data_IF_322253022187
#
_entry.id   IF_322253022187
#
_cell.length_a   1.000
_cell.length_b   1.000
_cell.length_c   1.000
_cell.angle_alpha   90.00
_cell.angle_beta   90.00
_cell.angle_gamma   90.00
#
_symmetry.space_group_name_H-M   'P 1'
#
loop_
_entity.id
_entity.type
_entity.pdbx_description
1 polymer ?
#
# COMPACT_ATOMS: atom_id res chain seq x y z
N UNK A 1 5.33 -58.48 -1.53
CA UNK A 1 5.80 -57.03 -1.93
C UNK A 1 7.06 -56.96 -0.88
N UNK A 2 7.19 -56.38 0.46
CA UNK A 2 7.99 -56.02 1.13
C UNK A 2 9.10 -56.55 0.95
N UNK A 3 9.14 -57.97 1.21
CA UNK A 3 10.55 -58.21 1.29
C UNK A 3 11.42 -58.03 0.58
N UNK A 4 10.81 -57.87 -0.90
CA UNK A 4 11.89 -57.43 -2.06
C UNK A 4 12.83 -56.51 -2.14
N UNK A 5 11.78 -55.12 -1.05
CA UNK A 5 12.61 -53.89 -0.54
C UNK A 5 13.46 -54.11 0.54
N UNK A 6 12.79 -54.69 1.31
CA UNK A 6 14.21 -55.10 2.05
C UNK A 6 15.44 -55.75 1.69
N UNK A 7 15.25 -56.61 1.15
CA UNK A 7 16.74 -56.95 0.29
C UNK A 7 17.63 -56.42 -0.42
N UNK A 8 16.63 -55.30 -0.92
CA UNK A 8 17.33 -54.54 -2.01
C UNK A 8 17.82 -53.44 -1.51
N UNK A 9 17.63 -53.12 -0.18
CA UNK A 9 18.40 -52.21 0.93
C UNK A 9 19.50 -52.08 1.55
N UNK A 10 20.01 -53.36 1.35
CA UNK A 10 21.24 -54.36 1.96
C UNK A 10 22.14 -54.04 0.75
N UNK A 11 21.66 -54.55 -0.46
CA UNK A 11 22.66 -55.18 -1.01
C UNK A 11 23.57 -53.87 -2.28
N UNK A 12 22.56 -52.12 -2.44
CA UNK A 12 22.28 -51.66 -3.39
C UNK A 12 22.28 -49.96 -2.26
N UNK A 13 23.48 -49.43 -1.35
CA UNK A 13 22.84 -48.31 -1.04
C UNK A 13 23.22 -47.20 -2.19
N UNK A 14 23.59 -47.27 -2.79
CA UNK A 14 23.58 -46.12 -3.91
C UNK A 14 22.39 -46.05 -4.23
N UNK A 15 22.05 -47.57 -5.14
CA UNK A 15 20.29 -47.14 -5.49
C UNK A 15 19.64 -46.70 -4.94
N UNK A 16 19.47 -46.51 -3.53
CA UNK A 16 18.50 -45.98 -2.41
C UNK A 16 18.58 -44.71 -2.09
N UNK A 17 19.83 -44.35 -2.60
CA UNK A 17 20.46 -43.18 -2.39
C UNK A 17 19.57 -42.20 -3.49
N UNK A 18 19.91 -42.80 -4.95
CA UNK A 18 20.04 -41.84 -6.16
C UNK A 18 18.11 -41.84 -6.16
N UNK A 19 17.28 -42.98 -5.72
CA UNK A 19 15.77 -42.89 -5.80
C UNK A 19 15.57 -41.73 -4.49
N UNK A 20 16.05 -41.88 -3.59
CA UNK A 20 15.95 -40.34 -2.63
C UNK A 20 16.41 -38.93 -2.70
N UNK A 21 17.82 -39.43 -3.71
CA UNK A 21 17.57 -38.11 -4.59
C UNK A 21 17.10 -37.54 -5.65
N UNK A 22 16.47 -38.68 -6.52
CA UNK A 22 15.73 -38.15 -7.40
C UNK A 22 14.05 -37.89 -7.25
N UNK A 23 13.74 -38.10 -5.93
CA UNK A 23 11.95 -37.67 -5.37
C UNK A 23 12.58 -36.11 -4.70
N UNK A 24 13.67 -36.08 -3.61
CA UNK A 24 13.80 -34.85 -3.58
C UNK A 24 13.76 -33.73 -4.16
N UNK A 25 14.90 -34.38 -5.46
CA UNK A 25 14.89 -32.92 -6.79
C UNK A 25 13.22 -33.09 -7.39
N UNK A 26 12.64 -34.03 -7.12
CA UNK A 26 11.35 -33.85 -8.12
C UNK A 26 10.27 -32.59 -7.07
N UNK A 27 10.56 -32.89 -5.67
CA UNK A 27 9.86 -32.21 -4.46
C UNK A 27 10.31 -30.83 -4.63
N UNK A 28 12.28 -30.23 -4.93
CA UNK A 28 12.39 -29.23 -5.27
C UNK A 28 11.71 -28.42 -6.85
N UNK A 29 11.55 -29.40 -7.75
CA UNK A 29 11.19 -28.77 -8.95
C UNK A 29 10.18 -28.61 -8.73
N UNK A 30 8.73 -29.55 -8.20
CA UNK A 30 7.49 -29.49 -7.92
C UNK A 30 7.43 -27.99 -6.88
N UNK A 31 7.55 -27.93 -5.55
CA UNK A 31 7.69 -26.66 -5.08
C UNK A 31 8.32 -25.71 -5.64
N UNK A 32 9.29 -25.87 -5.98
CA UNK A 32 10.12 -24.35 -6.80
C UNK A 32 9.15 -23.85 -8.05
N UNK A 33 8.65 -24.59 -8.84
CA UNK A 33 7.75 -24.37 -9.98
C UNK A 33 6.48 -23.85 -9.37
N UNK A 34 5.97 -24.46 -8.65
CA UNK A 34 4.86 -24.36 -7.65
C UNK A 34 4.94 -22.96 -6.97
N UNK A 35 5.88 -22.73 -6.23
CA UNK A 35 6.15 -21.81 -5.51
C UNK A 35 6.95 -20.29 -6.06
N UNK A 36 7.24 -20.74 -7.30
CA UNK A 36 7.39 -19.47 -8.55
C UNK A 36 6.37 -18.66 -9.31
N UNK A 37 5.37 -19.83 -9.17
CA UNK A 37 4.65 -19.91 -10.03
C UNK A 37 3.36 -18.54 -9.66
N UNK A 38 3.34 -17.53 -9.90
CA UNK A 38 2.29 -16.46 -10.49
C UNK A 38 1.28 -17.17 -9.50
N UNK A 39 1.23 -16.78 -8.14
CA UNK A 39 -0.35 -16.83 -7.77
C UNK A 39 -1.20 -16.22 -8.65
N UNK A 40 -1.78 -16.92 -10.26
CA UNK A 40 -2.32 -16.39 -10.96
C UNK A 40 -3.83 -16.95 -10.45
N UNK A 41 -4.22 -15.58 -9.04
CA UNK A 41 -5.18 -15.08 -8.56
C UNK A 41 -5.57 -14.53 -9.65
N UNK A 42 -6.84 -14.16 -10.05
CA UNK A 42 -7.47 -13.57 -10.77
C UNK A 42 -7.12 -12.13 -10.62
N UNK A 43 -6.31 -11.57 -11.57
CA UNK A 43 -5.78 -9.91 -11.66
C UNK A 43 -7.20 -8.98 -11.72
N UNK A 44 -7.01 -8.07 -11.02
CA UNK A 44 -8.39 -7.03 -11.06
C UNK A 44 -7.88 -6.09 -11.74
N UNK A 45 -6.50 -5.50 -11.93
CA UNK A 45 -6.02 -4.42 -12.51
C UNK A 45 -4.08 -5.02 -12.41
N UNK A 46 -3.64 -4.02 -13.15
CA UNK A 46 -1.81 -3.66 -13.96
C UNK A 46 -1.98 -2.55 -13.82
N UNK A 47 -1.11 -1.93 -13.42
CA UNK A 47 -0.21 -1.03 -13.62
C UNK A 47 0.89 -0.98 -13.81
N UNK A 48 1.72 -0.83 -15.17
CA UNK A 48 3.02 -1.44 -15.10
C UNK A 48 3.17 -3.00 -15.20
N UNK A 49 4.35 -2.86 -14.72
CA UNK A 49 4.92 -4.38 -13.63
C UNK A 49 4.02 -4.91 -12.39
N UNK A 50 3.70 -3.88 -12.11
CA UNK A 50 2.73 -4.39 -10.72
C UNK A 50 1.37 -4.86 -11.11
N UNK A 51 1.25 -6.00 -10.47
CA UNK A 51 -1.19 -6.52 -10.33
C UNK A 51 -1.49 -6.29 -8.98
N UNK A 52 -2.62 -5.96 -9.36
CA UNK A 52 -3.71 -6.02 -8.38
C UNK A 52 -4.43 -7.39 -8.20
N UNK A 53 -4.60 -8.30 -7.30
CA UNK A 53 -5.14 -9.53 -7.22
C UNK A 53 -7.12 -9.17 -6.91
N UNK A 54 -7.37 -10.10 -7.01
CA UNK A 54 -8.63 -10.18 -6.33
C UNK A 54 -9.13 -10.23 -4.92
N UNK A 55 -7.94 -10.96 -4.58
CA UNK A 55 -8.11 -11.08 -3.49
C UNK A 55 -7.65 -9.83 -2.41
N UNK A 56 -7.10 -8.81 -2.71
CA UNK A 56 -6.38 -7.74 -2.47
C UNK A 56 -7.45 -6.65 -3.07
N UNK A 57 -8.14 -6.65 -3.79
CA UNK A 57 -9.19 -5.98 -3.87
C UNK A 57 -10.47 -6.24 -3.08
N UNK A 58 -10.62 -7.82 -3.27
CA UNK A 58 -11.59 -7.78 -1.78
C UNK A 58 -11.70 -7.59 -0.65
N UNK A 59 -10.56 -7.83 0.09
CA UNK A 59 -10.02 -7.29 1.09
C UNK A 59 -10.27 -5.44 1.19
N UNK A 60 -9.87 -4.98 0.20
CA UNK A 60 -9.92 -3.38 0.27
C UNK A 60 -11.35 -2.92 0.09
N UNK A 61 -12.22 -3.14 -0.58
CA UNK A 61 -13.66 -3.45 -0.90
C UNK A 61 -14.06 -3.87 0.38
N UNK A 62 -14.05 -4.81 1.20
CA UNK A 62 -14.83 -4.86 2.90
C UNK A 62 -14.77 -4.29 3.43
N UNK A 63 -13.51 -3.74 3.72
CA UNK A 63 -12.62 -2.59 4.24
C UNK A 63 -13.32 -1.07 4.39
N UNK A 64 -13.34 -0.63 2.98
CA UNK A 64 -14.00 0.28 2.37
C UNK A 64 -15.29 0.52 2.75
N UNK A 65 -16.22 -0.56 2.36
CA UNK A 65 -17.85 -0.78 2.56
C UNK A 65 -18.42 -1.01 3.83
N UNK A 66 -17.71 -1.58 4.74
CA UNK A 66 -17.82 -1.48 6.15
C UNK A 66 -17.25 0.10 6.80
N UNK A 67 -16.76 0.79 6.05
CA UNK A 67 -16.21 2.42 6.82
C UNK A 67 -17.26 3.03 6.31
N UNK A 68 -17.84 3.26 5.03
CA UNK A 68 -19.20 3.61 4.74
C UNK A 68 -20.36 3.65 5.20
N UNK A 69 -20.37 2.19 5.58
CA UNK A 69 -21.59 1.89 6.07
C UNK A 69 -21.82 2.28 7.85
N UNK A 70 -20.97 2.09 8.03
CA UNK A 70 -20.84 2.60 9.94
C UNK A 70 -20.73 3.89 9.62
N UNK A 71 -19.74 4.82 8.92
CA UNK A 71 -19.63 6.28 9.05
C UNK A 71 -20.57 7.45 8.02
N UNK A 72 -20.90 6.90 7.11
CA UNK A 72 -21.76 7.62 5.67
C UNK A 72 -23.15 6.96 6.33
N UNK A 73 -24.28 8.23 6.37
CA UNK A 73 -25.58 7.85 5.93
C UNK A 73 -25.86 7.93 4.68
N UNK A 74 -26.66 6.75 4.62
CA UNK A 74 -27.01 6.93 2.92
C UNK A 74 -26.92 5.62 2.18
N UNK A 75 -27.94 5.05 1.19
CA UNK A 75 -27.65 4.10 0.44
C UNK A 75 -26.25 4.46 -0.84
N UNK A 76 -25.66 3.30 -0.50
CA UNK A 76 -24.05 3.53 -1.69
C UNK A 76 -24.09 2.71 -2.87
N UNK A 77 -24.14 3.01 -3.46
CA UNK A 77 -24.10 1.53 -4.99
C UNK A 77 -22.74 1.19 -4.71
N UNK A 78 -23.23 -0.43 -4.76
CA UNK A 78 -22.16 -1.41 -4.51
C UNK A 78 -20.93 -0.57 -5.71
N UNK A 79 -21.34 -0.24 -6.92
CA UNK A 79 -20.75 -0.22 -8.12
C UNK A 79 -19.80 1.15 -7.77
N UNK A 80 -20.36 1.89 -6.67
CA UNK A 80 -19.63 2.94 -7.21
C UNK A 80 -18.24 2.81 -5.97
N UNK A 81 -18.39 2.10 -4.73
CA UNK A 81 -17.79 1.42 -3.90
C UNK A 81 -16.28 0.69 -4.48
N UNK A 82 -16.89 -0.04 -5.63
CA UNK A 82 -16.00 -0.85 -6.35
C UNK A 82 -14.94 -0.16 -7.25
N UNK A 83 -15.70 0.57 -7.80
CA UNK A 83 -14.95 1.56 -8.70
C UNK A 83 -13.92 2.52 -8.23
N UNK A 84 -14.15 3.02 -6.55
CA UNK A 84 -13.46 3.68 -5.81
C UNK A 84 -12.23 3.16 -5.27
N UNK A 85 -12.25 1.63 -4.64
CA UNK A 85 -11.95 1.14 -4.51
C UNK A 85 -10.49 0.45 -5.91
N UNK A 86 -10.93 0.46 -6.80
CA UNK A 86 -10.19 0.41 -8.11
C UNK A 86 -8.93 1.10 -7.70
N UNK A 87 -9.52 2.18 -7.85
CA UNK A 87 -9.05 3.51 -8.12
C UNK A 87 -7.60 4.28 -7.35
N UNK A 88 -8.01 3.77 -5.90
CA UNK A 88 -7.21 3.65 -4.80
C UNK A 88 -6.51 2.88 -4.86
N UNK A 89 -6.41 1.33 -5.64
CA UNK A 89 -5.41 0.35 -5.74
C UNK A 89 -4.36 1.06 -6.63
N UNK A 90 -5.09 1.64 -7.90
CA UNK A 90 -4.28 1.83 -8.54
C UNK A 90 -3.49 2.95 -8.20
N UNK A 91 -3.88 4.00 -8.01
CA UNK A 91 -3.45 5.08 -7.23
C UNK A 91 -2.16 4.77 -6.52
N UNK A 92 -2.22 3.67 -5.54
CA UNK A 92 -0.83 2.95 -4.37
C UNK A 92 -0.38 2.74 -5.75
N UNK A 93 -0.40 2.02 -6.71
CA UNK A 93 0.89 1.62 -7.54
C UNK A 93 1.27 2.51 -8.53
N UNK A 94 0.69 3.02 -8.49
CA UNK A 94 1.13 4.79 -9.59
C UNK A 94 2.15 5.36 -8.41
N UNK A 95 2.02 5.61 -7.04
CA UNK A 95 3.04 6.35 -6.88
C UNK A 95 3.86 5.45 -5.99
N UNK A 96 3.79 3.71 -5.99
CA UNK A 96 4.73 3.02 -5.76
C UNK A 96 5.73 2.97 -7.26
N UNK A 97 5.52 3.12 -7.93
CA UNK A 97 6.19 3.12 -9.29
C UNK A 97 6.93 4.68 -9.16
N UNK A 98 6.31 5.57 -8.70
CA UNK A 98 6.77 6.91 -8.65
C UNK A 98 8.22 6.89 -7.76
N UNK A 99 7.88 6.19 -6.65
CA UNK A 99 8.52 6.16 -5.93
C UNK A 99 9.75 5.39 -6.30
N UNK A 100 10.20 4.07 -6.85
CA UNK A 100 11.05 3.26 -7.36
C UNK A 100 11.63 4.29 -8.40
N UNK A 101 10.92 5.32 -9.45
CA UNK A 101 11.64 6.23 -10.60
C UNK A 101 12.52 7.34 -9.85
N UNK A 102 11.70 7.69 -8.76
CA UNK A 102 13.01 8.60 -7.66
C UNK A 102 13.91 7.86 -7.22
N UNK A 103 14.29 6.55 -7.00
CA UNK A 103 15.21 6.11 -6.60
C UNK A 103 15.04 5.80 -4.64
N UNK A 104 13.46 6.10 -4.63
CA UNK A 104 13.74 6.02 -3.30
C UNK A 104 13.59 4.34 -2.40
N UNK A 105 14.11 4.54 -1.43
CA UNK A 105 14.52 3.36 -0.53
C UNK A 105 13.66 3.70 0.76
N UNK A 106 13.31 2.28 1.24
CA UNK A 106 12.79 2.59 2.67
C UNK A 106 13.63 1.47 3.66
N UNK A 107 14.67 2.40 4.60
CA UNK A 107 15.33 2.02 5.82
C UNK A 107 14.53 1.25 6.98
N UNK A 108 15.22 0.10 7.25
CA UNK A 108 15.02 -0.92 8.10
C UNK A 108 14.21 0.07 9.63
N UNK A 109 14.77 1.40 9.73
CA UNK A 109 14.80 2.14 10.75
C UNK A 109 13.68 2.85 11.26
N UNK A 110 13.26 3.34 9.35
CA UNK A 110 12.32 4.31 9.26
C UNK A 110 11.06 3.42 9.49
N UNK A 111 10.88 2.07 8.47
CA UNK A 111 9.99 0.89 8.51
C UNK A 111 9.12 0.94 10.25
N UNK A 112 10.40 0.65 11.22
CA UNK A 112 10.45 0.41 12.46
C UNK A 112 9.46 1.28 12.78
N UNK A 113 10.29 2.57 12.60
CA UNK A 113 9.74 3.64 13.20
C UNK A 113 7.97 3.92 13.46
N UNK A 114 7.54 3.62 12.08
CA UNK A 114 6.14 3.56 11.34
C UNK A 114 5.63 2.66 11.73
N UNK A 115 5.66 1.42 12.44
CA UNK A 115 5.13 0.35 12.71
C UNK A 115 5.24 0.62 14.17
N UNK A 116 6.07 1.19 14.46
CA UNK A 116 5.41 1.43 16.19
C UNK A 116 4.65 2.50 16.54
N UNK A 117 4.61 3.32 15.72
CA UNK A 117 3.34 4.46 16.25
C UNK A 117 2.41 4.53 15.42
N UNK A 118 1.78 3.10 14.99
CA UNK A 118 0.56 2.63 14.42
C UNK A 118 0.27 2.36 16.02
N UNK A 119 -1.51 3.13 16.19
CA UNK A 119 -1.89 3.28 17.48
C UNK A 119 -2.55 2.00 18.20
N UNK A 120 -2.75 1.09 17.23
CA UNK A 120 -3.50 -0.25 17.34
C UNK A 120 -2.72 -1.43 18.13
N UNK A 121 -1.03 -1.10 17.60
CA UNK A 121 -0.31 -2.02 18.13
C UNK A 121 0.69 -1.33 19.89
N UNK A 122 -0.42 -0.26 20.02
CA UNK A 122 0.39 0.12 21.38
C UNK A 122 -0.83 0.21 22.74
N UNK A 123 0.05 -0.17 23.80
CA UNK A 123 -0.17 -0.40 25.15
C UNK A 123 0.05 1.17 26.30
N UNK A 124 -0.70 1.98 26.60
CA UNK A 124 -0.46 3.06 26.96
C UNK A 124 0.10 3.95 26.37
N UNK A 125 0.40 4.07 24.55
CA UNK A 125 1.16 5.13 23.83
C UNK A 125 2.40 4.54 24.04
N UNK A 126 2.69 3.33 24.26
CA UNK A 126 3.94 2.50 23.89
C UNK A 126 3.79 0.87 23.09
N UNK A 127 4.22 0.81 21.79
CA UNK A 127 4.34 -0.31 21.31
C UNK A 127 4.34 -1.44 22.09
N UNK A 128 3.46 -2.58 21.47
CA UNK A 128 3.45 -3.80 22.48
C UNK A 128 3.40 -4.74 21.71
N UNK A 129 4.73 -5.77 21.45
CA UNK A 129 4.67 -6.78 20.83
C UNK A 129 3.61 -7.88 20.63
N UNK A 130 3.13 -7.92 22.43
CA UNK A 130 2.17 -9.39 22.05
C UNK A 130 0.65 -8.46 21.22
N UNK A 131 0.10 -7.37 21.46
CA UNK A 131 -0.59 -6.89 20.54
C UNK A 131 -0.34 -6.94 18.86
N UNK A 132 1.03 -6.63 18.67
CA UNK A 132 1.08 -6.71 17.39
C UNK A 132 1.04 -8.14 16.87
N UNK A 133 1.83 -9.13 17.33
CA UNK A 133 1.67 -10.66 17.33
C UNK A 133 0.19 -11.00 16.82
N UNK A 134 -0.75 -10.73 17.79
CA UNK A 134 -1.77 -11.16 18.20
C UNK A 134 -2.84 -10.50 17.25
N UNK A 135 -2.56 -9.07 16.83
CA UNK A 135 -4.03 -8.63 15.56
C UNK A 135 -3.22 -9.28 13.85
N UNK A 136 -1.85 -9.61 14.03
CA UNK A 136 -1.66 -9.93 12.62
C UNK A 136 -1.66 -10.93 12.98
N UNK A 137 -1.91 -11.98 13.84
CA UNK A 137 -2.19 -13.47 14.03
C UNK A 137 -4.08 -13.44 13.69
N UNK A 138 -4.81 -12.48 13.99
CA UNK A 138 -6.25 -12.55 13.81
C UNK A 138 -7.01 -12.15 12.50
N UNK A 139 -5.81 -11.34 12.02
CA UNK A 139 -6.07 -11.14 10.32
C UNK A 139 -5.58 -12.05 9.16
N UNK A 140 -4.78 -13.09 10.07
CA UNK A 140 -4.08 -14.42 9.01
C UNK A 140 -2.51 -13.61 8.32
N UNK A 141 -1.91 -12.78 8.96
CA UNK A 141 -0.73 -12.35 8.42
C UNK A 141 0.12 -12.30 9.37
N UNK A 142 1.49 -12.88 8.82
CA UNK A 142 3.12 -12.72 9.19
C UNK A 142 3.78 -11.28 9.52
N UNK A 143 4.25 -11.42 10.70
CA UNK A 143 5.21 -9.82 10.52
C UNK A 143 5.49 -9.87 9.27
N UNK A 144 6.56 -10.38 8.98
CA UNK A 144 6.95 -10.39 7.29
C UNK A 144 6.22 -10.27 6.19
N UNK A 145 4.98 -10.71 6.31
CA UNK A 145 4.24 -9.97 5.43
C UNK A 145 3.59 -8.32 5.40
N UNK A 146 3.26 -8.41 6.98
CA UNK A 146 3.10 -7.19 7.46
C UNK A 146 3.91 -5.75 6.95
N UNK A 147 4.96 -6.12 7.05
CA UNK A 147 6.12 -5.07 7.36
C UNK A 147 6.73 -5.07 5.50
N UNK A 148 6.38 -6.06 4.66
CA UNK A 148 6.79 -6.10 2.86
C UNK A 148 5.43 -4.98 2.84
N UNK A 149 4.16 -5.06 3.34
CA UNK A 149 3.09 -4.17 2.75
C UNK A 149 3.55 -2.83 3.51
N UNK A 150 3.95 -2.35 4.80
CA UNK A 150 3.79 -1.08 5.20
C UNK A 150 5.31 -0.55 4.65
N UNK A 151 6.46 -0.99 3.93
CA UNK A 151 7.53 -0.85 3.81
C UNK A 151 6.95 -0.07 2.44
N UNK A 152 6.10 -0.48 1.58
CA UNK A 152 5.53 -0.31 0.27
C UNK A 152 4.82 1.14 0.14
N UNK A 153 3.47 1.22 1.59
CA UNK A 153 3.18 2.34 1.68
C UNK A 153 4.04 3.22 2.16
N UNK A 154 4.99 3.40 2.95
CA UNK A 154 5.96 4.04 3.58
C UNK A 154 6.67 4.86 2.38
N UNK A 155 7.14 3.72 1.98
CA UNK A 155 7.49 4.35 0.05
C UNK A 155 6.70 4.91 -0.56
N UNK A 156 5.56 5.03 -0.61
CA UNK A 156 4.84 5.39 -1.73
C UNK A 156 4.78 6.89 -1.04
N UNK A 157 4.05 6.64 0.45
CA UNK A 157 3.92 8.32 0.98
C UNK A 157 5.39 8.88 1.23
N UNK A 158 6.97 8.65 0.99
CA UNK A 158 7.59 9.43 0.74
C UNK A 158 7.57 9.89 -0.26
N UNK A 159 7.29 9.18 -1.54
CA UNK A 159 7.18 10.11 -2.99
C UNK A 159 6.31 11.52 -2.89
N UNK A 160 4.84 11.03 -2.27
CA UNK A 160 4.04 11.81 -2.29
C UNK A 160 4.58 13.37 -0.95
N UNK A 161 5.48 13.06 -0.16
CA UNK A 161 5.91 13.88 0.67
C UNK A 161 7.02 15.05 -0.15
N UNK A 162 8.00 14.35 -0.45
CA UNK A 162 8.76 15.11 -1.70
C UNK A 162 8.12 16.12 -2.88
N UNK A 163 6.65 15.40 -3.44
CA UNK A 163 5.99 16.39 -4.30
C UNK A 163 5.28 17.40 -3.65
N UNK A 164 4.84 17.42 -2.34
CA UNK A 164 4.11 17.70 -1.35
C UNK A 164 4.93 18.86 -1.53
N UNK A 165 6.61 18.61 -0.65
CA UNK A 165 7.00 19.71 -0.13
C UNK A 165 7.87 20.41 -1.22
N UNK A 166 7.82 19.96 -2.46
CA UNK A 166 8.56 20.97 -3.29
C UNK A 166 7.53 21.85 -3.59
N UNK A 167 6.66 22.27 -3.39
CA UNK A 167 5.22 23.09 -3.72
C UNK A 167 5.82 24.50 -2.67
N UNK A 168 5.41 25.48 -2.76
CA UNK A 168 5.77 26.66 -2.33
C UNK A 168 4.32 28.09 -3.28
N UNK A 169 4.22 28.92 -2.35
CA UNK A 169 3.18 29.58 -3.14
C UNK A 169 4.48 30.73 -3.74
N UNK A 170 4.02 31.56 -4.43
CA UNK A 170 4.82 32.46 -4.94
C UNK A 170 4.04 33.74 -4.74
N UNK A 171 5.47 34.92 -4.71
CA UNK A 171 5.00 35.89 -4.23
C UNK A 171 3.46 36.71 -3.98
N UNK A 172 3.05 36.21 -5.31
CA UNK A 172 1.60 36.87 -6.01
C UNK A 172 0.58 36.15 -5.32
N UNK A 173 0.97 34.84 -5.15
CA UNK A 173 -0.22 34.03 -4.40
C UNK A 173 -0.41 34.26 -3.20
N UNK A 174 0.70 34.55 -2.47
CA UNK A 174 0.54 34.79 -1.03
C UNK A 174 0.13 36.06 -0.62
N UNK A 175 0.29 36.93 -1.80
CA UNK A 175 -0.21 38.37 -1.45
C UNK A 175 -1.38 37.88 -1.39
N UNK A 176 -2.52 37.30 -2.93
CA UNK A 176 -3.84 37.45 -2.54
C UNK A 176 -4.46 36.45 -1.76
N UNK A 177 -3.99 35.35 -1.39
CA UNK A 177 -4.42 34.40 -0.29
C UNK A 177 -4.35 35.36 1.18
N UNK A 178 -3.45 36.95 1.55
CA UNK A 178 -3.32 37.66 2.50
C UNK A 178 -4.43 38.79 1.90
N UNK A 179 -4.90 38.75 1.22
CA UNK A 179 -5.59 40.18 0.73
C UNK A 179 -7.39 39.46 0.66
N UNK A 180 -7.30 38.30 0.91
CA UNK A 180 -8.93 37.74 0.59
C UNK A 180 -9.06 38.06 2.08
N UNK A 181 -8.35 38.18 3.41
CA UNK A 181 -8.79 37.90 4.86
C UNK A 181 -8.99 39.53 4.82
N UNK A 182 -8.67 40.53 3.97
CA UNK A 182 -8.88 41.79 4.69
C UNK A 182 -10.08 42.39 4.37
N UNK A 183 -10.84 41.16 3.76
CA UNK A 183 -12.27 41.51 3.50
C UNK A 183 -13.03 41.06 4.65
N UNK A 184 -12.44 40.58 5.33
CA UNK A 184 -13.25 39.75 7.00
C UNK A 184 -12.69 39.94 7.76
N UNK A 185 -12.50 41.22 8.06
CA UNK A 185 -12.12 42.52 8.85
C UNK A 185 -12.37 42.28 10.35
N UNK A 186 -11.86 41.36 11.36
CA UNK A 186 -12.13 41.28 12.33
C UNK A 186 -11.35 42.58 12.78
N UNK A 187 -12.25 42.98 14.36
CA UNK A 187 -11.32 44.30 15.34
C UNK A 187 -10.15 44.11 16.08
N UNK A 188 -10.24 42.69 16.14
CA UNK A 188 -8.98 41.85 17.00
C UNK A 188 -7.60 41.87 16.38
N UNK A 189 -6.19 42.13 16.56
CA UNK A 189 -4.77 41.93 15.60
C UNK A 189 -4.62 40.97 15.75
N UNK A 190 -4.58 40.16 16.45
CA UNK A 190 -4.80 38.63 17.17
C UNK A 190 -5.58 37.62 16.22
N UNK A 191 -6.67 37.86 15.80
CA UNK A 191 -7.71 36.43 15.39
C UNK A 191 -7.89 37.26 13.70
N UNK A 192 -7.02 38.60 13.25
CA UNK A 192 -6.91 38.96 12.39
C UNK A 192 -5.61 38.09 11.88
N UNK A 193 -4.09 37.52 12.21
CA UNK A 193 -3.26 37.29 12.35
C UNK A 193 -3.22 35.90 12.00
N UNK A 194 -4.20 35.42 12.89
CA UNK A 194 -4.51 33.89 13.37
C UNK A 194 -6.03 33.40 11.57
N UNK A 195 -6.21 34.53 10.93
CA UNK A 195 -7.40 34.33 9.66
C UNK A 195 -6.25 34.63 8.50
N UNK A 196 -5.03 35.29 8.49
CA UNK A 196 -4.27 35.34 7.23
C UNK A 196 -3.45 34.05 7.55
N UNK A 197 -3.14 33.51 8.54
CA UNK A 197 -2.18 32.32 8.71
C UNK A 197 -2.95 31.21 7.73
N UNK A 198 -4.18 30.98 8.82
CA UNK A 198 -5.19 30.19 8.07
C UNK A 198 -5.05 29.93 6.34
N UNK A 199 -5.78 31.08 5.86
CA UNK A 199 -5.97 31.53 4.65
C UNK A 199 -4.35 31.26 3.67
N UNK A 200 -3.01 31.45 3.99
CA UNK A 200 -2.25 31.35 3.28
C UNK A 200 -1.91 29.25 3.25
N UNK A 201 -2.37 28.84 4.13
CA UNK A 201 -2.22 27.72 4.89
C UNK A 201 -3.32 26.50 4.13
N UNK A 202 -4.51 27.35 3.59
CA UNK A 202 -5.60 26.44 2.72
C UNK A 202 -5.13 26.66 1.65
N UNK A 203 -4.40 28.08 0.97
CA UNK A 203 -4.40 27.87 -0.43
C UNK A 203 -2.66 27.35 -0.73
N UNK A 204 -2.00 27.07 0.03
CA UNK A 204 -0.62 26.31 -0.26
C UNK A 204 -1.20 24.90 -0.21
N UNK A 205 -2.12 24.58 1.13
CA UNK A 205 -2.83 22.77 1.10
C UNK A 205 -3.39 22.17 -0.48
N UNK A 206 -4.18 23.58 -0.84
CA UNK A 206 -4.82 23.22 -2.48
C UNK A 206 -3.75 23.01 -3.25
N UNK A 207 -3.10 23.99 -3.13
CA UNK A 207 -1.77 24.27 -4.45
C UNK A 207 -1.01 22.35 -4.45
N UNK A 208 -0.75 22.05 -3.11
CA UNK A 208 0.02 20.62 -3.11
C UNK A 208 -1.00 19.97 -3.60
N UNK A 209 -2.40 19.99 -2.93
CA UNK A 209 -3.42 18.87 -3.68
C UNK A 209 -3.29 18.73 -4.71
N UNK A 210 -3.50 20.21 -5.98
CA UNK A 210 -3.37 20.03 -7.46
C UNK A 210 -2.29 19.57 -8.05
N UNK A 211 -0.88 19.80 -7.01
CA UNK A 211 0.35 19.60 -7.86
C UNK A 211 0.49 18.00 -7.49
N UNK A 212 -0.32 17.13 -6.19
CA UNK A 212 -0.07 15.82 -6.12
C UNK A 212 -1.30 14.97 -7.28
N UNK A 213 -2.44 15.01 -7.35
CA UNK A 213 -3.23 15.10 -8.51
C UNK A 213 -2.48 15.24 -10.21
N UNK A 214 -1.45 16.18 -10.25
CA UNK A 214 -1.62 16.73 -12.21
C UNK A 214 0.13 15.55 -11.93
N UNK A 215 0.84 15.35 -10.89
CA UNK A 215 1.84 14.61 -10.86
C UNK A 215 1.27 12.97 -11.30
N UNK A 216 0.16 12.82 -10.25
CA UNK A 216 -0.18 11.11 -10.33
C UNK A 216 -0.58 10.94 -11.81
N UNK A 217 -1.54 11.72 -12.47
CA UNK A 217 -1.77 12.22 -13.80
C UNK A 217 -1.06 11.80 -14.99
N UNK A 218 -0.07 13.05 -14.39
CA UNK A 218 1.15 12.52 -15.52
C UNK A 218 1.90 10.93 -15.50
N UNK A 219 2.21 10.43 -14.45
CA UNK A 219 2.57 9.30 -14.43
C UNK A 219 1.33 8.23 -14.95
N UNK A 220 0.09 8.14 -14.86
CA UNK A 220 -0.41 7.52 -15.01
C UNK A 220 -0.57 7.18 -17.18
N UNK A 221 -0.61 8.54 -17.79
CA UNK A 221 -0.28 8.83 -19.15
C UNK A 221 0.83 7.89 -19.71
N UNK A 222 2.19 7.50 -18.73
CA UNK A 222 3.21 7.32 -19.21
C UNK A 222 3.20 5.42 -18.87
N UNK A 223 2.55 5.03 -18.21
CA UNK A 223 2.50 3.83 -17.49
C UNK A 223 1.24 3.35 -18.21
N UNK A 224 1.49 1.95 -19.09
CA UNK A 224 0.25 1.22 -19.43
C UNK A 224 -0.83 0.72 -18.21
N UNK A 225 -2.36 1.19 -17.68
CA UNK A 225 -3.15 0.47 -16.87
C UNK A 225 -3.96 -0.19 -17.73
N UNK A 226 -4.36 -1.46 -17.10
CA UNK A 226 -5.55 -2.60 -17.86
C UNK A 226 -6.02 -2.81 -15.94
N UNK A 227 -7.51 -2.47 -16.54
CA UNK A 227 -8.31 -3.14 -15.51
C UNK A 227 -9.36 -4.35 -16.25
N UNK A 228 -9.53 -5.29 -15.46
CA UNK A 228 -10.60 -5.99 -15.95
C UNK A 228 -11.98 -5.64 -15.14
N UNK A 229 -12.84 -4.88 -15.65
CA UNK A 229 -14.29 -4.77 -14.99
C UNK A 229 -15.07 -5.74 -14.31
N UNK A 230 -14.94 -6.92 -15.43
CA UNK A 230 -15.40 -8.35 -15.47
C UNK A 230 -15.40 -8.91 -14.00
N UNK A 231 -14.26 -8.96 -13.19
CA UNK A 231 -14.37 -9.26 -11.71
C UNK A 231 -14.34 -8.22 -10.35
N UNK A 232 -14.68 -6.67 -10.78
CA UNK A 232 -15.15 -5.83 -9.99
C UNK A 232 -16.78 -6.35 -9.19
#
# INVERSE_FOLDING_TARGET
MLKLIRESSHNYPWLLKSVMGIIALAFVITMGWWGFGEQSGTVVASVGDLTISHDEFRRAYENTYRFYKDKVPGEFKDETIKQLVVDQLVDNRTWLIAAKNMGLTVANDDLREVIMQIPDFQKNGTFDPEIYQRLLAANHLTPAIFEAMEAKEVLSNKARMIIRDAVALTPAELAEAQALTLRQTESDPAKAAAVKDRAVQDVLFQKQQRALMAFTESIKTTIPIKINRELL
#
